data_IF_723907885978
#
_entry.id   IF_723907885978
#
_cell.length_a   1.000
_cell.length_b   1.000
_cell.length_c   1.000
_cell.angle_alpha   90.00
_cell.angle_beta   90.00
_cell.angle_gamma   90.00
#
_symmetry.space_group_name_H-M   'P 1'
#
loop_
_entity.id
_entity.type
_entity.pdbx_description
1 polymer ?
#
# COMPACT_ATOMS: atom_id res chain seq x y z
N UNK A 1 23.37 13.50 -15.62
CA UNK A 1 21.79 12.68 -16.32
C UNK A 1 20.67 13.61 -14.87
N UNK A 2 19.63 13.99 -15.40
CA UNK A 2 18.81 15.00 -15.06
C UNK A 2 17.26 13.94 -14.97
N UNK A 3 17.22 13.85 -13.27
CA UNK A 3 15.73 13.03 -13.00
C UNK A 3 14.85 13.93 -12.37
N UNK A 4 13.43 13.82 -12.51
CA UNK A 4 12.46 14.47 -12.55
C UNK A 4 11.72 13.60 -11.60
N UNK A 5 11.38 13.60 -10.26
CA UNK A 5 10.95 12.33 -9.50
C UNK A 5 9.74 12.90 -8.83
N UNK A 6 8.55 11.84 -9.01
CA UNK A 6 7.04 11.95 -8.55
C UNK A 6 7.12 10.73 -7.30
N UNK A 7 6.32 11.41 -6.28
CA UNK A 7 5.91 10.61 -4.90
C UNK A 7 6.67 10.51 -4.40
N UNK A 8 7.03 9.30 -3.50
CA UNK A 8 7.62 9.26 -2.22
C UNK A 8 8.77 9.48 -2.03
N UNK A 9 9.05 10.85 -1.22
CA UNK A 9 10.51 11.09 -1.12
C UNK A 9 11.16 10.06 -0.95
N UNK A 10 11.32 8.97 -0.33
CA UNK A 10 11.89 7.79 0.14
C UNK A 10 12.12 7.49 -1.22
N UNK A 11 11.94 7.12 -2.62
CA UNK A 11 12.99 7.17 -3.51
C UNK A 11 13.59 8.35 -4.11
N UNK A 12 13.70 9.21 -4.36
CA UNK A 12 14.20 10.53 -4.44
C UNK A 12 15.53 10.54 -3.45
N UNK A 13 15.56 10.45 -2.62
CA UNK A 13 16.80 9.95 -1.54
C UNK A 13 17.37 9.09 -2.07
N UNK A 14 16.87 7.45 -1.86
CA UNK A 14 17.41 6.41 -2.36
C UNK A 14 18.12 7.22 -3.77
N UNK A 15 17.78 7.13 -4.53
CA UNK A 15 18.43 8.03 -6.20
C UNK A 15 19.40 9.07 -5.86
N UNK A 16 19.39 10.30 -5.10
CA UNK A 16 20.32 11.33 -4.82
C UNK A 16 21.95 10.89 -3.62
N UNK A 17 21.35 9.76 -2.72
CA UNK A 17 22.27 8.99 -2.04
C UNK A 17 23.44 8.24 -3.30
N UNK A 18 22.80 7.57 -4.53
CA UNK A 18 23.28 6.69 -5.44
C UNK A 18 24.10 7.56 -6.22
N UNK A 19 23.84 9.02 -5.94
CA UNK A 19 24.27 10.09 -6.95
C UNK A 19 24.06 10.61 -7.92
N UNK A 20 22.24 10.14 -8.11
CA UNK A 20 21.66 10.49 -9.18
C UNK A 20 21.55 12.22 -8.92
N UNK A 21 21.44 12.80 -10.04
CA UNK A 21 21.49 14.45 -10.56
C UNK A 21 19.74 14.54 -10.41
N UNK A 22 18.94 14.98 -9.20
CA UNK A 22 17.66 15.40 -9.09
C UNK A 22 17.20 16.94 -9.41
N UNK A 23 16.63 17.03 -10.71
CA UNK A 23 16.61 18.42 -11.09
C UNK A 23 15.21 18.98 -10.39
N UNK A 24 14.37 17.92 -9.79
CA UNK A 24 13.15 18.41 -9.34
C UNK A 24 12.26 17.11 -8.71
N UNK A 25 11.91 17.67 -7.44
CA UNK A 25 10.85 16.85 -7.19
C UNK A 25 9.01 16.80 -6.72
N UNK A 26 8.44 16.29 -7.69
CA UNK A 26 6.58 16.66 -7.51
C UNK A 26 6.11 15.27 -6.41
N UNK A 27 5.47 16.07 -5.08
CA UNK A 27 4.94 14.96 -3.95
C UNK A 27 3.34 15.29 -4.14
N UNK A 28 2.46 14.63 -4.07
CA UNK A 28 1.43 14.18 -4.27
C UNK A 28 0.57 14.77 -2.24
N UNK A 29 1.42 14.12 -1.49
CA UNK A 29 0.82 13.93 0.19
C UNK A 29 1.27 15.18 0.95
N UNK A 30 1.02 15.79 1.73
CA UNK A 30 1.27 16.41 3.07
C UNK A 30 1.40 15.97 3.59
N UNK A 31 2.52 14.81 3.47
CA UNK A 31 2.71 14.05 5.10
C UNK A 31 2.59 12.29 4.84
N UNK A 32 2.83 11.86 6.11
CA UNK A 32 3.13 10.28 6.45
C UNK A 32 4.40 10.17 7.01
N UNK A 33 4.38 9.04 7.98
CA UNK A 33 5.46 8.37 9.10
C UNK A 33 6.82 9.08 8.71
N UNK A 34 7.78 9.41 9.13
CA UNK A 34 9.01 10.21 8.88
C UNK A 34 9.26 11.20 7.61
N UNK A 35 8.24 11.81 6.90
CA UNK A 35 7.92 12.32 5.57
C UNK A 35 8.57 13.39 6.48
N UNK A 36 7.95 14.43 7.40
CA UNK A 36 9.07 16.17 7.92
C UNK A 36 10.17 15.47 8.02
N UNK A 37 10.72 14.74 8.18
CA UNK A 37 12.41 13.95 8.50
C UNK A 37 12.81 13.99 6.91
N UNK A 38 12.56 13.36 6.09
CA UNK A 38 12.99 13.08 4.48
C UNK A 38 13.28 14.76 3.59
N UNK A 39 12.14 15.40 4.14
CA UNK A 39 12.18 16.43 3.60
C UNK A 39 13.04 17.19 3.67
N UNK A 40 13.36 17.77 4.88
CA UNK A 40 15.10 18.26 4.70
C UNK A 40 16.51 17.58 4.19
N UNK A 41 16.75 16.62 3.86
CA UNK A 41 17.43 16.16 3.15
C UNK A 41 17.32 16.35 1.94
N UNK A 42 16.34 16.58 0.74
CA UNK A 42 15.94 17.10 -0.57
C UNK A 42 16.41 18.98 -0.61
N UNK A 43 17.43 19.38 0.56
CA UNK A 43 17.50 21.18 0.12
C UNK A 43 17.68 21.07 -0.83
N UNK A 44 17.95 22.16 -1.37
CA UNK A 44 18.41 22.82 -2.92
C UNK A 44 17.60 22.00 -3.96
N UNK A 45 16.83 21.12 -3.24
CA UNK A 45 16.29 20.59 -5.12
C UNK A 45 15.42 21.40 -5.42
N UNK A 46 14.33 21.74 -6.16
CA UNK A 46 13.38 22.46 -6.39
C UNK A 46 12.23 21.06 -6.25
N UNK A 47 11.06 21.92 -5.94
CA UNK A 47 9.69 20.91 -5.40
C UNK A 47 8.75 21.18 -5.27
N UNK A 48 7.53 20.90 -6.21
CA UNK A 48 6.37 20.59 -6.30
C UNK A 48 5.61 20.30 -5.19
N UNK A 49 4.90 20.66 -4.16
CA UNK A 49 3.79 19.49 -3.55
C UNK A 49 2.10 20.40 -4.04
N UNK A 50 1.63 19.09 -4.36
CA UNK A 50 0.26 18.93 -5.01
C UNK A 50 -0.15 20.24 -6.18
N UNK A 51 1.11 20.35 -6.85
CA UNK A 51 1.02 20.90 -8.33
C UNK A 51 -0.42 20.75 -9.06
N UNK A 52 -1.07 21.62 -9.45
CA UNK A 52 -1.46 20.92 -11.25
C UNK A 52 -0.62 20.85 -11.59
N UNK A 53 -0.33 19.68 -12.43
CA UNK A 53 0.62 19.46 -13.24
C UNK A 53 0.56 20.15 -14.67
N UNK A 54 -0.60 20.69 -15.49
CA UNK A 54 -0.13 21.55 -16.77
C UNK A 54 -0.08 22.84 -16.12
N UNK A 55 -0.63 23.49 -14.55
CA UNK A 55 0.08 25.07 -14.38
C UNK A 55 2.13 24.92 -14.29
N UNK A 56 2.15 24.02 -13.91
CA UNK A 56 3.96 23.76 -14.03
C UNK A 56 4.25 23.50 -14.84
N UNK A 57 3.73 22.77 -16.09
CA UNK A 57 4.73 22.22 -16.76
C UNK A 57 5.53 23.01 -17.78
N UNK A 58 5.52 24.11 -17.80
CA UNK A 58 7.24 25.17 -18.02
C UNK A 58 7.98 24.97 -17.37
N UNK A 59 7.57 25.21 -16.18
CA UNK A 59 8.40 24.95 -14.99
C UNK A 59 9.03 23.33 -14.91
N UNK A 60 8.70 22.66 -15.03
CA UNK A 60 9.00 21.14 -15.11
C UNK A 60 9.93 21.18 -16.75
N UNK A 61 9.60 22.02 -17.24
CA UNK A 61 10.25 21.41 -19.11
C UNK A 61 11.65 22.36 -18.92
N UNK A 62 11.76 23.54 -18.14
CA UNK A 62 13.06 24.08 -17.67
C UNK A 62 13.95 23.26 -17.25
N UNK A 63 13.53 22.33 -16.43
CA UNK A 63 14.33 21.47 -15.39
C UNK A 63 14.95 20.19 -16.26
N UNK A 64 14.95 20.29 -18.06
CA UNK A 64 15.63 19.29 -19.15
C UNK A 64 15.20 17.59 -18.42
N UNK A 65 14.80 17.23 -17.73
CA UNK A 65 15.10 15.60 -17.29
C UNK A 65 14.86 14.93 -18.32
N UNK A 66 16.29 13.81 -18.37
CA UNK A 66 16.80 12.79 -19.10
C UNK A 66 15.53 11.51 -18.80
N UNK A 67 15.14 11.22 -17.44
CA UNK A 67 14.53 10.21 -17.05
C UNK A 67 13.31 10.79 -16.12
N UNK A 68 12.05 10.52 -16.29
CA UNK A 68 11.12 10.80 -15.09
C UNK A 68 10.62 9.43 -14.32
N UNK A 69 11.05 9.53 -12.90
CA UNK A 69 10.92 8.83 -12.18
C UNK A 69 9.34 8.60 -11.15
N UNK A 70 8.91 7.42 -11.20
CA UNK A 70 7.54 7.72 -9.91
C UNK A 70 7.79 6.15 -8.96
N UNK A 71 7.40 6.77 -7.73
CA UNK A 71 6.85 5.80 -6.86
C UNK A 71 6.07 6.26 -6.00
N UNK A 72 4.58 5.58 -5.70
CA UNK A 72 3.67 6.08 -4.83
C UNK A 72 3.60 7.61 -5.33
N UNK A 73 3.05 8.03 -6.44
CA UNK A 73 2.78 9.19 -6.73
C UNK A 73 1.00 9.10 -7.10
N UNK A 74 0.40 9.84 -6.25
CA UNK A 74 -1.48 9.27 -6.09
C UNK A 74 -1.90 10.22 -7.84
N UNK A 75 -1.67 10.40 -8.35
CA UNK A 75 -2.69 10.99 -9.64
C UNK A 75 -1.69 10.93 -10.68
N UNK A 76 -2.66 10.83 -11.71
CA UNK A 76 -1.93 10.35 -13.22
C UNK A 76 -1.16 11.65 -13.49
N UNK A 77 0.28 11.08 -14.10
CA UNK A 77 1.28 12.12 -14.72
C UNK A 77 0.75 12.37 -16.07
N UNK A 78 0.01 13.38 -16.59
CA UNK A 78 -0.58 13.84 -17.89
C UNK A 78 0.52 13.43 -18.92
N UNK A 79 0.03 13.00 -20.24
CA UNK A 79 0.86 13.49 -21.97
C UNK A 79 1.58 14.24 -21.89
N UNK A 80 1.64 15.51 -21.55
CA UNK A 80 2.33 16.55 -21.52
C UNK A 80 3.63 16.67 -20.71
N UNK A 81 3.19 16.28 -19.54
CA UNK A 81 4.66 15.62 -19.02
C UNK A 81 5.49 14.70 -18.86
N UNK A 82 4.52 13.55 -19.39
CA UNK A 82 5.40 12.27 -19.79
C UNK A 82 6.20 12.73 -20.96
N UNK A 83 5.89 13.60 -21.90
CA UNK A 83 6.35 13.84 -23.45
C UNK A 83 7.90 15.04 -22.90
N UNK A 84 8.52 15.10 -21.71
CA UNK A 84 9.43 15.61 -21.14
C UNK A 84 10.80 15.04 -21.45
N UNK A 85 10.34 13.69 -21.04
CA UNK A 85 10.91 12.63 -20.97
C UNK A 85 10.68 11.15 -20.92
N UNK A 86 11.16 9.68 -20.96
CA UNK A 86 11.21 8.62 -21.00
C UNK A 86 10.56 8.42 -19.33
N UNK A 87 9.07 8.14 -19.06
CA UNK A 87 9.20 7.91 -17.51
C UNK A 87 8.96 6.44 -17.23
N UNK A 88 9.25 6.15 -16.20
CA UNK A 88 9.30 4.61 -15.33
C UNK A 88 8.91 5.15 -13.58
N UNK A 89 7.87 3.52 -13.50
CA UNK A 89 7.08 3.98 -12.61
C UNK A 89 7.34 2.85 -11.36
N UNK A 90 7.59 2.74 -10.36
CA UNK A 90 7.13 0.89 -9.26
C UNK A 90 6.19 0.86 -8.94
N UNK A 91 5.82 -0.10 -8.65
CA UNK A 91 4.62 -0.65 -8.67
C UNK A 91 4.58 -1.82 -7.81
N UNK A 92 4.37 -1.92 -6.26
CA UNK A 92 3.97 -3.14 -5.27
C UNK A 92 3.16 -4.23 -5.48
N UNK A 93 2.95 -4.65 -6.84
CA UNK A 93 2.15 -5.67 -7.01
C UNK A 93 2.92 -6.87 -8.07
N UNK A 94 2.55 -7.98 -8.04
CA UNK A 94 2.96 -8.81 -9.33
C UNK A 94 2.11 -8.45 -10.96
N UNK A 95 2.30 -6.96 -11.49
CA UNK A 95 1.79 -6.95 -12.69
C UNK A 95 1.68 -8.39 -13.54
N UNK A 96 0.98 -8.22 -14.36
CA UNK A 96 -0.62 -7.53 -14.58
C UNK A 96 -1.74 -7.32 -12.87
N UNK A 97 -1.56 -8.26 -12.07
CA UNK A 97 -2.24 -8.22 -10.99
C UNK A 97 -2.40 -6.84 -10.10
N UNK A 98 -3.45 -6.64 -9.91
CA UNK A 98 -3.47 -5.80 -8.12
C UNK A 98 -3.12 -4.12 -9.19
N UNK A 99 -3.44 -3.75 -10.86
CA UNK A 99 -3.47 -2.47 -11.03
C UNK A 99 -4.31 -1.22 -10.71
N UNK A 100 -3.71 -0.02 -10.24
CA UNK A 100 -4.02 1.14 -9.44
C UNK A 100 -3.50 1.04 -8.09
N UNK A 101 -4.18 2.57 -7.29
CA UNK A 101 -3.43 2.95 -6.11
C UNK A 101 -3.59 1.85 -4.90
N UNK A 102 -4.30 0.88 -4.73
CA UNK A 102 -3.89 0.14 -3.81
C UNK A 102 -3.76 -0.96 -3.34
N UNK A 103 -2.97 -1.44 -4.16
CA UNK A 103 -2.36 -3.44 -4.54
C UNK A 103 -1.94 -4.25 -3.23
N UNK A 104 -1.34 -3.33 -2.36
CA UNK A 104 -1.29 -3.93 -1.38
C UNK A 104 -2.00 -4.56 -0.07
N UNK A 105 -3.08 -3.41 0.14
CA UNK A 105 -4.22 -3.64 0.62
C UNK A 105 -5.39 -4.93 -0.12
N UNK A 106 -5.55 -5.11 -1.62
CA UNK A 106 -6.00 -5.95 -2.06
C UNK A 106 -5.43 -7.24 -2.41
N UNK A 107 -3.96 -7.43 -2.28
CA UNK A 107 -2.91 -8.97 -2.07
C UNK A 107 -3.24 -8.94 -0.72
N UNK A 108 -3.69 -8.82 0.06
CA UNK A 108 -4.06 -8.98 2.09
C UNK A 108 -5.22 -9.50 1.92
N UNK A 109 -6.52 -8.56 1.38
CA UNK A 109 -8.35 -9.31 1.35
C UNK A 109 -7.71 -10.43 0.43
N UNK A 110 -7.45 -10.15 -0.75
CA UNK A 110 -7.69 -12.31 -1.44
C UNK A 110 -6.44 -13.01 -0.50
N UNK A 111 -6.06 -12.58 0.16
CA UNK A 111 -4.78 -13.95 0.37
C UNK A 111 -4.18 -14.80 -0.12
N UNK A 112 -3.20 -13.63 -1.27
CA UNK A 112 -2.33 -13.76 -1.90
C UNK A 112 -1.23 -13.95 -0.74
N UNK A 113 -0.35 -14.89 -1.17
CA UNK A 113 0.74 -15.84 -0.58
C UNK A 113 2.43 -15.18 -1.15
N UNK A 114 1.83 -13.97 -2.07
CA UNK A 114 3.53 -13.50 -2.48
C UNK A 114 2.65 -12.47 -3.58
N UNK A 115 3.73 -11.30 -3.40
CA UNK A 115 3.44 -10.06 -4.50
C UNK A 115 4.57 -10.01 -5.28
N UNK A 116 4.70 -8.86 -5.75
CA UNK A 116 6.17 -8.46 -6.60
C UNK A 116 6.46 -7.34 -6.48
N UNK A 117 7.49 -6.48 -6.55
CA UNK A 117 7.62 -4.82 -7.13
C UNK A 117 8.42 -5.15 -8.33
N UNK A 118 7.55 -4.30 -8.72
CA UNK A 118 7.28 -4.21 -10.48
C UNK A 118 7.65 -2.87 -11.06
N UNK A 119 8.80 -2.64 -11.96
CA UNK A 119 9.84 -1.44 -12.30
C UNK A 119 9.27 -1.49 -13.70
N UNK A 120 8.19 -0.37 -14.70
CA UNK A 120 7.51 -0.97 -15.54
C UNK A 120 7.67 0.50 -15.94
N UNK A 121 8.00 1.03 -17.44
CA UNK A 121 7.70 2.03 -18.21
C UNK A 121 5.86 2.40 -17.69
N UNK A 122 5.87 3.90 -17.74
CA UNK A 122 4.98 4.70 -17.78
C UNK A 122 4.17 5.19 -19.32
N UNK A 123 3.07 4.90 -19.08
CA UNK A 123 1.59 4.95 -20.30
C UNK A 123 0.92 6.18 -19.54
N UNK A 124 0.04 6.47 -20.37
CA UNK A 124 -1.38 7.07 -20.22
C UNK A 124 -2.14 6.37 -19.10
N UNK A 125 -1.89 4.78 -19.67
CA UNK A 125 -3.05 4.21 -18.82
C UNK A 125 -2.75 4.12 -17.35
N UNK A 126 -3.13 3.43 -16.21
CA UNK A 126 -2.78 2.88 -14.87
C UNK A 126 -2.08 1.59 -15.31
N UNK A 127 -0.91 1.73 -14.36
CA UNK A 127 0.10 0.56 -14.56
C UNK A 127 -0.03 -0.65 -15.53
N UNK A 128 -0.21 -0.08 -16.87
CA UNK A 128 -0.03 -0.99 -17.82
C UNK A 128 1.14 -1.47 -18.90
N UNK A 129 1.88 -0.70 -18.37
CA UNK A 129 3.24 -0.49 -19.47
C UNK A 129 4.25 -1.84 -19.11
N UNK A 130 4.91 -1.62 -20.13
CA UNK A 130 5.90 -3.28 -19.89
C UNK A 130 6.64 -2.79 -19.08
N UNK A 131 7.27 -4.00 -18.04
CA UNK A 131 7.88 -4.39 -16.86
C UNK A 131 9.54 -4.70 -17.29
N UNK A 132 10.40 -3.56 -16.50
CA UNK A 132 11.60 -3.29 -16.91
C UNK A 132 12.61 -4.26 -15.26
N UNK A 133 11.73 -4.81 -14.23
CA UNK A 133 12.71 -5.37 -13.96
C UNK A 133 11.71 -5.37 -12.34
N UNK A 134 11.47 -7.00 -11.96
CA UNK A 134 10.92 -7.21 -10.93
C UNK A 134 11.19 -8.09 -10.05
N UNK A 135 10.75 -7.92 -8.88
CA UNK A 135 11.02 -8.49 -7.52
C UNK A 135 10.06 -9.37 -6.75
N UNK A 136 10.31 -10.86 -6.52
CA UNK A 136 9.42 -11.15 -6.21
C UNK A 136 9.54 -11.29 -4.85
N UNK A 137 8.57 -11.02 -3.42
CA UNK A 137 8.51 -10.43 -2.19
C UNK A 137 6.90 -11.48 -1.87
N UNK A 138 7.51 -12.17 -0.48
CA UNK A 138 6.47 -12.80 0.12
C UNK A 138 5.62 -12.06 1.19
N UNK A 139 4.32 -12.08 1.43
CA UNK A 139 3.77 -12.24 2.44
C UNK A 139 3.84 -12.87 3.29
N UNK A 140 3.78 -12.03 4.68
CA UNK A 140 4.04 -13.63 5.66
C UNK A 140 2.66 -13.16 6.57
N UNK A 141 2.45 -14.29 6.79
CA UNK A 141 1.75 -14.75 7.48
C UNK A 141 0.77 -13.87 8.32
N UNK A 142 1.64 -12.63 9.37
CA UNK A 142 0.96 -11.80 10.37
C UNK A 142 0.94 -10.24 9.58
N UNK A 143 1.70 -10.62 8.33
CA UNK A 143 1.72 -8.94 7.93
C UNK A 143 0.14 -8.32 8.11
N UNK A 144 0.22 -7.32 8.15
CA UNK A 144 -1.10 -6.03 7.80
C UNK A 144 -1.01 -5.32 7.21
N UNK A 145 -1.97 -4.40 6.85
CA UNK A 145 -1.47 -3.20 5.62
C UNK A 145 -0.56 -2.88 5.79
N UNK A 146 -0.44 -1.68 6.81
CA UNK A 146 0.71 -1.12 7.63
C UNK A 146 2.09 -1.87 7.28
N UNK A 147 2.30 -2.60 7.92
CA UNK A 147 3.97 -3.30 7.85
C UNK A 147 3.99 -4.07 6.58
N UNK A 148 2.98 -4.59 5.70
CA UNK A 148 3.51 -4.95 4.48
C UNK A 148 3.77 -3.40 3.61
N UNK A 149 2.82 -2.47 3.47
CA UNK A 149 3.06 -0.93 3.11
C UNK A 149 4.42 -0.84 3.24
N UNK A 150 5.20 -0.39 4.94
CA UNK A 150 6.26 0.31 4.77
C UNK A 150 7.02 -0.55 4.66
N UNK A 151 7.34 -1.94 4.34
CA UNK A 151 8.47 -2.87 4.21
C UNK A 151 8.46 -2.85 2.57
N UNK A 152 7.22 -2.66 1.66
CA UNK A 152 7.42 -2.89 0.17
C UNK A 152 7.58 -1.52 -0.12
N UNK A 153 7.32 -0.18 0.22
CA UNK A 153 7.41 1.37 0.13
C UNK A 153 8.60 1.44 0.18
N UNK A 154 9.71 1.34 1.30
CA UNK A 154 11.00 0.99 1.95
C UNK A 154 11.96 0.26 0.01
N UNK A 155 10.85 -1.25 0.09
CA UNK A 155 12.30 -1.77 -0.73
C UNK A 155 12.34 -1.27 -2.11
N UNK A 156 11.17 -0.66 -2.77
CA UNK A 156 10.61 -0.43 -3.73
C UNK A 156 11.20 1.60 -4.09
N UNK A 157 11.60 2.25 -2.95
CA UNK A 157 12.52 3.34 -3.53
C UNK A 157 14.01 2.91 -3.44
N UNK A 158 14.36 1.68 -3.01
CA UNK A 158 15.44 1.53 -3.33
C UNK A 158 15.65 0.07 -4.72
N UNK A 159 15.09 0.08 -5.12
CA UNK A 159 14.79 -1.15 -6.90
C UNK A 159 14.26 -0.08 -7.35
N UNK A 160 13.78 0.98 -7.49
CA UNK A 160 13.22 2.51 -8.77
C UNK A 160 14.67 2.54 -8.86
N UNK A 161 15.39 3.40 -7.58
CA UNK A 161 16.49 4.33 -7.77
C UNK A 161 17.76 3.12 -8.86
N UNK A 162 17.84 1.73 -8.32
CA UNK A 162 18.70 0.95 -8.91
C UNK A 162 18.52 1.06 -10.71
N UNK A 163 17.17 0.66 -10.89
CA UNK A 163 16.71 0.71 -12.89
C UNK A 163 16.93 1.58 -12.60
N UNK A 164 16.45 2.97 -12.23
CA UNK A 164 16.32 4.34 -12.81
C UNK A 164 18.12 4.96 -13.19
N UNK A 165 18.90 4.35 -12.43
CA UNK A 165 20.63 4.45 -12.46
C UNK A 165 21.11 3.51 -13.42
N UNK A 166 21.00 2.69 -14.16
CA UNK A 166 20.95 1.27 -14.56
C UNK A 166 20.78 2.03 -16.26
N UNK A 167 19.21 2.45 -16.35
CA UNK A 167 18.72 3.31 -17.41
C UNK A 167 19.71 4.54 -17.85
N UNK A 168 19.92 4.97 -17.11
CA UNK A 168 20.97 6.41 -16.77
C UNK A 168 22.59 6.02 -17.33
N UNK A 169 23.25 4.81 -17.02
CA UNK A 169 24.23 4.33 -17.48
C UNK A 169 24.15 4.08 -18.93
N UNK A 170 23.42 4.06 -19.45
CA UNK A 170 22.88 3.37 -20.85
C UNK A 170 22.51 1.80 -20.78
N UNK A 171 22.65 1.31 -19.80
CA UNK A 171 21.75 -0.42 -19.62
C UNK A 171 20.82 -0.50 -20.91
N UNK A 172 20.95 -1.47 -21.53
CA UNK A 172 19.40 -1.54 -22.21
C UNK A 172 19.02 -3.22 -21.54
N UNK A 173 18.24 -2.19 -20.97
CA UNK A 173 16.74 -2.97 -19.97
C UNK A 173 15.69 -3.38 -20.87
N UNK A 174 15.44 -5.03 -20.93
CA UNK A 174 14.84 -5.26 -22.17
C UNK A 174 13.28 -5.19 -21.24
N UNK A 175 12.24 -4.58 -22.18
CA UNK A 175 11.09 -4.93 -21.40
C UNK A 175 10.12 -5.85 -21.93
N UNK A 176 9.39 -6.17 -20.87
CA UNK A 176 8.58 -7.36 -20.96
C UNK A 176 6.73 -7.24 -20.71
N UNK A 177 6.59 -7.31 -21.85
CA UNK A 177 4.67 -7.03 -21.97
C UNK A 177 4.55 -7.85 -20.52
N UNK A 178 3.46 -7.47 -19.80
CA UNK A 178 2.76 -7.68 -18.62
C UNK A 178 1.52 -9.02 -19.24
N UNK A 179 1.89 -9.96 -18.83
CA UNK A 179 1.28 -11.61 -19.06
C UNK A 179 0.68 -12.12 -18.52
N UNK A 180 -0.76 -12.63 -18.33
CA UNK A 180 -1.68 -13.13 -17.18
C UNK A 180 -2.93 -11.93 -17.06
N UNK A 181 -3.66 -12.54 -15.97
CA UNK A 181 -5.40 -11.34 -16.03
C UNK A 181 -4.95 -9.98 -15.26
N UNK A 182 -5.62 -9.37 -15.50
CA UNK A 182 -5.58 -8.11 -15.16
C UNK A 182 -6.55 -7.74 -14.03
N UNK A 183 -6.35 -7.80 -13.10
CA UNK A 183 -6.91 -7.19 -11.75
C UNK A 183 -6.66 -6.08 -11.41
N UNK A 184 -7.57 -5.28 -10.22
CA UNK A 184 -7.85 -4.04 -10.17
C UNK A 184 -7.71 -3.70 -8.59
N UNK A 185 -6.84 -2.73 -8.52
CA UNK A 185 -6.66 -2.28 -6.89
C UNK A 185 -7.09 -0.99 -6.68
N UNK A 186 -8.87 -0.69 -6.63
CA UNK A 186 -8.98 0.44 -6.31
C UNK A 186 -9.15 0.90 -5.00
N UNK A 187 -8.96 2.59 -5.03
CA UNK A 187 -9.15 2.55 -3.47
C UNK A 187 -10.06 2.26 -2.54
N UNK A 188 -9.98 2.11 -1.73
CA UNK A 188 -10.98 1.42 -0.50
C UNK A 188 -11.71 2.62 0.35
N UNK A 189 -12.72 2.74 0.10
CA UNK A 189 -13.24 3.79 1.45
C UNK A 189 -13.26 3.28 2.68
N UNK A 190 -13.02 4.46 3.61
CA UNK A 190 -13.08 3.52 5.36
C UNK A 190 -14.43 3.11 5.94
N UNK A 191 -15.59 3.44 4.99
CA UNK A 191 -16.65 2.90 5.86
C UNK A 191 -16.79 1.53 5.21
N UNK A 192 -16.16 1.05 4.21
CA UNK A 192 -15.95 -0.21 3.39
C UNK A 192 -15.23 -1.27 4.69
N UNK A 193 -15.21 -0.58 5.63
CA UNK A 193 -14.21 -1.66 6.57
C UNK A 193 -15.06 -2.18 7.98
N UNK A 194 -15.77 -1.93 7.68
CA UNK A 194 -17.38 -2.72 8.11
C UNK A 194 -17.11 -4.35 8.18
N UNK A 195 -17.27 -5.01 9.22
CA UNK A 195 -16.87 -6.40 9.12
C UNK A 195 -18.55 -7.32 8.73
N UNK A 196 -18.50 -7.98 7.65
CA UNK A 196 -19.64 -8.56 7.31
C UNK A 196 -19.09 -10.02 8.31
N UNK A 197 -19.67 -10.43 9.37
CA UNK A 197 -19.23 -11.66 10.26
C UNK A 197 -20.35 -12.60 9.90
N UNK A 198 -21.04 -13.22 8.08
CA UNK A 198 -21.20 -14.05 7.41
C UNK A 198 -20.10 -14.68 6.90
N UNK A 199 -19.17 -13.80 6.96
CA UNK A 199 -17.62 -14.58 5.76
C UNK A 199 -17.40 -15.54 7.27
N UNK A 200 -16.18 -16.52 6.51
CA UNK A 200 -15.10 -17.23 7.26
C UNK A 200 -14.65 -16.72 7.56
N UNK A 201 -13.99 -17.23 9.24
CA UNK A 201 -13.19 -16.05 9.95
C UNK A 201 -11.88 -16.03 8.90
N UNK A 202 -11.31 -16.98 8.46
CA UNK A 202 -9.83 -16.82 7.69
C UNK A 202 -10.16 -15.65 6.53
N UNK A 203 -11.06 -15.38 6.04
CA UNK A 203 -11.65 -14.12 5.10
C UNK A 203 -11.40 -12.75 5.90
N UNK A 204 -12.24 -12.67 7.22
CA UNK A 204 -12.59 -11.74 8.23
C UNK A 204 -10.65 -11.50 8.59
N UNK A 205 -9.85 -12.48 8.83
CA UNK A 205 -8.50 -12.50 8.75
C UNK A 205 -7.81 -11.38 8.17
N UNK A 206 -8.17 -11.84 6.55
CA UNK A 206 -6.96 -10.85 5.66
C UNK A 206 -7.65 -9.71 6.15
N UNK A 207 -9.30 -9.69 6.09
CA UNK A 207 -10.11 -8.07 5.78
C UNK A 207 -9.12 -7.23 7.05
N UNK A 208 -9.42 -7.58 7.88
CA UNK A 208 -9.22 -7.30 9.35
C UNK A 208 -7.18 -7.28 9.29
N UNK A 209 -6.25 -7.51 8.65
CA UNK A 209 -4.91 -7.90 8.46
C UNK A 209 -5.14 -6.21 7.46
N UNK A 210 -5.33 -6.41 6.30
CA UNK A 210 -5.32 -5.20 5.19
C UNK A 210 -5.91 -3.75 5.85
N UNK A 211 -6.77 -3.61 6.38
CA UNK A 211 -6.78 -2.11 7.17
C UNK A 211 -6.17 -2.13 8.52
N UNK A 212 -5.36 -3.17 8.96
CA UNK A 212 -4.50 -3.17 10.21
C UNK A 212 -3.65 -2.00 10.53
N UNK A 213 -3.33 -1.07 11.10
CA UNK A 213 -4.03 -0.91 12.75
C UNK A 213 -5.00 0.32 12.01
N UNK A 214 -4.70 0.99 10.37
CA UNK A 214 -5.45 2.30 10.34
C UNK A 214 -6.18 2.02 8.47
N UNK A 215 -7.35 2.41 8.25
CA UNK A 215 -8.65 2.52 8.85
C UNK A 215 -9.25 1.87 10.17
N UNK A 216 -8.26 0.29 10.29
CA UNK A 216 -8.94 -0.53 10.85
C UNK A 216 -10.31 -0.94 10.30
N UNK A 217 -10.55 -2.73 10.80
CA UNK A 217 -11.60 -3.21 10.51
C UNK A 217 -12.78 -3.10 11.94
N UNK A 218 -13.97 -2.66 11.49
CA UNK A 218 -14.85 -2.27 12.26
C UNK A 218 -16.19 -2.80 12.36
N UNK A 219 -16.84 -3.12 13.43
CA UNK A 219 -18.39 -3.44 13.87
C UNK A 219 -18.27 -2.53 14.67
N UNK A 220 -20.32 -2.37 14.94
CA UNK A 220 -20.92 -2.39 15.78
C UNK A 220 -21.05 -2.73 17.26
N UNK A 221 -20.88 -1.75 18.83
CA UNK A 221 -20.81 -2.63 19.70
C UNK A 221 -22.14 -1.44 20.51
N UNK A 222 -23.16 -2.05 21.08
CA UNK A 222 -23.98 -0.73 21.50
C UNK A 222 -23.99 0.77 20.53
N UNK A 223 -23.81 1.89 20.92
CA UNK A 223 -23.62 3.02 20.70
C UNK A 223 -22.23 2.91 19.59
N UNK A 224 -21.28 2.56 20.40
CA UNK A 224 -19.74 2.50 19.99
C UNK A 224 -19.23 1.85 18.80
N UNK A 225 -18.51 1.90 18.06
CA UNK A 225 -18.10 1.30 17.34
C UNK A 225 -16.21 0.44 17.80
N UNK A 226 -16.55 -0.74 17.26
CA UNK A 226 -15.36 -1.59 17.98
C UNK A 226 -14.39 -1.77 16.52
N UNK A 227 -13.04 -0.78 16.60
CA UNK A 227 -11.54 -1.28 15.66
C UNK A 227 -11.45 -2.38 16.57
N UNK A 228 -11.34 -3.48 15.03
CA UNK A 228 -10.79 -5.02 15.73
C UNK A 228 -8.96 -4.33 14.61
N UNK A 229 -8.54 -4.68 15.51
CA UNK A 229 -6.65 -4.53 15.20
C UNK A 229 -5.36 -5.92 15.21
N UNK A 230 -6.62 -7.03 15.34
CA UNK A 230 -5.73 -8.36 15.33
C UNK A 230 -6.52 -9.22 16.25
N UNK A 231 -6.36 -10.07 15.14
CA UNK A 231 -6.96 -11.39 15.95
C UNK A 231 -6.31 -13.01 15.20
N UNK A 232 -7.94 -14.10 15.20
CA UNK A 232 -7.42 -15.34 14.63
C UNK A 232 -8.27 -16.32 14.35
N UNK A 233 -8.36 -16.72 13.32
CA UNK A 233 -9.72 -17.86 13.26
C UNK A 233 -9.24 -18.98 14.00
N UNK A 234 -10.54 -19.62 14.10
CA UNK A 234 -10.69 -21.08 14.70
C UNK A 234 -11.52 -21.87 14.06
N UNK A 235 -11.32 -23.03 14.25
CA UNK A 235 -12.18 -24.13 14.17
C UNK A 235 -13.55 -24.03 14.30
N UNK A 236 -14.33 -24.48 14.04
CA UNK A 236 -16.23 -24.53 14.16
C UNK A 236 -16.42 -25.54 15.24
N UNK A 237 -15.50 -26.39 15.48
CA UNK A 237 -16.00 -27.81 16.65
C UNK A 237 -16.36 -27.41 18.01
N UNK A 238 -16.60 -25.91 18.23
CA UNK A 238 -16.57 -25.56 19.86
C UNK A 238 -18.48 -24.29 19.76
N UNK A 239 -18.55 -23.75 18.30
CA UNK A 239 -19.73 -22.95 18.43
C UNK A 239 -20.43 -22.97 17.24
N UNK A 240 -21.06 -24.19 16.88
CA UNK A 240 -21.92 -24.15 16.13
C UNK A 240 -23.52 -23.56 16.27
N UNK A 241 -24.23 -23.87 17.38
CA UNK A 241 -25.16 -23.04 18.13
C UNK A 241 -25.29 -21.48 18.01
N UNK A 242 -24.67 -20.70 18.15
CA UNK A 242 -24.39 -19.12 17.93
C UNK A 242 -24.46 -18.38 16.27
N UNK A 243 -25.43 -17.58 16.25
CA UNK A 243 -26.07 -17.13 15.12
C UNK A 243 -24.23 -16.07 14.49
N UNK A 244 -24.14 -16.24 12.94
CA UNK A 244 -23.07 -15.04 12.76
C UNK A 244 -23.03 -13.69 13.42
N UNK A 245 -21.75 -12.83 14.04
CA UNK A 245 -21.68 -11.91 14.21
C UNK A 245 -21.97 -12.06 15.93
N UNK A 246 -22.43 -12.77 16.45
CA UNK A 246 -22.75 -13.01 18.31
C UNK A 246 -20.93 -12.71 19.31
N UNK A 247 -21.45 -11.79 19.71
CA UNK A 247 -19.94 -12.20 20.29
C UNK A 247 -19.63 -13.20 21.81
N UNK A 248 -18.90 -13.96 21.94
CA UNK A 248 -19.06 -14.92 23.18
C UNK A 248 -17.70 -14.55 23.75
N UNK A 249 -17.82 -14.80 25.19
CA UNK A 249 -16.04 -15.33 26.21
C UNK A 249 -16.05 -16.66 26.42
N UNK A 250 -14.77 -17.39 26.02
CA UNK A 250 -14.40 -17.92 26.59
C UNK A 250 -13.09 -18.60 27.20
N UNK A 251 -12.94 -19.09 27.87
CA UNK A 251 -11.33 -19.33 28.71
C UNK A 251 -10.29 -17.84 28.81
N UNK A 252 -11.37 -16.62 29.05
CA UNK A 252 -10.88 -15.50 29.69
C UNK A 252 -10.46 -14.53 27.97
N UNK A 253 -11.28 -15.45 26.66
CA UNK A 253 -11.07 -14.70 25.35
C UNK A 253 -12.28 -14.35 24.76
N UNK A 254 -12.05 -13.22 24.19
CA UNK A 254 -13.46 -12.67 23.51
C UNK A 254 -13.57 -13.15 21.97
N UNK A 255 -14.63 -13.54 21.48
CA UNK A 255 -14.38 -14.21 20.17
C UNK A 255 -15.92 -14.04 19.45
N UNK A 256 -15.94 -13.57 17.96
CA UNK A 256 -17.36 -13.39 17.56
C UNK A 256 -17.50 -14.47 16.61
N UNK A 257 -18.58 -15.17 16.43
CA UNK A 257 -18.98 -16.45 15.65
C UNK A 257 -18.90 -15.95 14.23
N UNK A 258 -18.56 -16.49 12.60
CA UNK A 258 -18.28 -16.24 12.04
C UNK A 258 -19.20 -16.79 10.83
N UNK A 259 -19.01 -17.45 9.88
CA UNK A 259 -20.18 -18.03 9.01
C UNK A 259 -19.86 -19.28 9.10
N UNK A 260 -19.68 -20.10 9.54
CA UNK A 260 -18.84 -21.73 9.89
C UNK A 260 -18.25 -21.54 10.76
N UNK A 261 -17.14 -20.65 10.86
CA UNK A 261 -16.15 -20.79 12.38
C UNK A 261 -15.64 -19.47 13.17
N UNK A 262 -15.15 -19.40 13.76
CA UNK A 262 -14.77 -17.89 15.02
C UNK A 262 -13.49 -17.44 14.99
N UNK A 263 -14.22 -16.29 15.03
CA UNK A 263 -12.32 -15.62 15.18
C UNK A 263 -12.91 -14.84 16.40
N UNK A 264 -11.07 -15.12 16.73
CA UNK A 264 -11.25 -14.68 18.09
C UNK A 264 -9.78 -13.07 18.12
N UNK A 265 -10.73 -12.01 19.27
CA UNK A 265 -10.06 -10.68 18.93
C UNK A 265 -9.01 -10.55 20.23
N UNK A 266 -7.64 -10.55 19.58
CA UNK A 266 -6.44 -9.98 20.34
C UNK A 266 -6.17 -9.18 20.28
N UNK A 267 -6.56 -8.03 20.00
CA UNK A 267 -7.16 -6.67 19.86
C UNK A 267 -7.27 -5.53 19.22
N UNK A 268 -8.04 -4.75 20.44
CA UNK A 268 -9.34 -3.96 19.74
C UNK A 268 -8.98 -2.54 20.21
N UNK A 269 -9.43 -1.94 19.15
CA UNK A 269 -9.52 -0.68 19.88
C UNK A 269 -11.37 0.06 19.90
N UNK A 270 -11.63 0.72 21.22
CA UNK A 270 -12.87 0.56 21.62
C UNK A 270 -12.87 2.47 22.16
N UNK A 271 -13.39 3.63 21.18
CA UNK A 271 -12.75 5.21 21.40
C UNK A 271 -11.34 5.15 20.97
N UNK A 272 -11.29 5.50 22.08
CA UNK A 272 -9.32 5.98 22.19
C UNK A 272 -8.76 4.89 22.86
N UNK A 273 -9.20 3.71 23.54
CA UNK A 273 -8.66 2.64 24.22
C UNK A 273 -7.96 1.64 23.22
N UNK A 274 -7.01 1.28 23.07
CA UNK A 274 -6.77 -0.66 22.70
C UNK A 274 -6.72 -0.65 23.88
N UNK A 275 -7.45 -1.98 23.89
CA UNK A 275 -7.47 -3.60 24.54
C UNK A 275 -6.93 -4.65 24.01
N UNK A 276 -6.66 -5.91 24.85
CA UNK A 276 -6.32 -6.88 24.42
C UNK A 276 -7.50 -8.35 24.55
N UNK A 277 -7.32 -9.10 24.12
CA UNK A 277 -8.10 -9.78 24.22
C UNK A 277 -9.08 -10.32 25.40
N UNK A 278 -8.29 -10.06 26.50
CA UNK A 278 -8.77 -10.39 28.19
C UNK A 278 -9.62 -9.33 28.47
N UNK A 279 -8.91 -8.32 28.15
CA UNK A 279 -9.46 -6.67 28.66
C UNK A 279 -11.13 -6.27 28.18
N UNK A 280 -11.01 -7.02 26.65
CA UNK A 280 -12.30 -7.20 26.14
C UNK A 280 -12.81 -8.22 26.54
N UNK A 281 -12.91 -9.40 27.09
CA UNK A 281 -13.87 -10.73 27.51
C UNK A 281 -14.03 -10.10 28.76
N UNK A 282 -13.29 -9.41 29.91
CA UNK A 282 -14.06 -8.51 30.79
C UNK A 282 -14.82 -7.85 30.98
N UNK A 283 -15.22 -6.84 29.83
CA UNK A 283 -16.23 -6.20 29.44
C UNK A 283 -17.58 -6.55 28.99
N UNK A 284 -17.73 -7.83 28.05
CA UNK A 284 -18.38 -8.53 27.47
C UNK A 284 -19.16 -9.56 28.53
N UNK A 285 -18.63 -9.32 29.78
CA UNK A 285 -19.24 -9.98 30.63
C UNK A 285 -20.17 -9.51 32.07
#
# INVERSE_FOLDING_TARGET
MRVLYFGDPRGALALLERGATLVGVVHGRRGGPGWSKLLPRLAGVPRWTRPDLDAVLGPLADTRPDLIVSGFYPRRIPASVLALAPGINVHPSDLPRWRGPDPITWALRAGDERTAICVHWLTEGVDEGDVLHRVPVLIEARDTGARLADRLEAQCAEVVADVALRLLRGEKLAPQPQMGEVTWAPLVHPDEWEIDWSRPAVEIDRFVRAASPDPGAFTGIGEELLVILGGRPLSADQFEALVPGTPFVRSGHAFIRCGEDAYRLDRVRLGQRTLNGRQLAELLV
#
